data_IF_846910266224
#
_entry.id   IF_846910266224
#
_cell.length_a   1.000
_cell.length_b   1.000
_cell.length_c   1.000
_cell.angle_alpha   90.00
_cell.angle_beta   90.00
_cell.angle_gamma   90.00
#
_symmetry.space_group_name_H-M   'P 1'
#
loop_
_entity.id
_entity.type
_entity.pdbx_description
1 polymer ?
#
# COMPACT_ATOMS: atom_id res chain seq x y z
N UNK A 1 11.64 0.00 19.12
CA UNK A 1 10.56 -1.24 18.69
C UNK A 1 9.40 -0.90 18.67
N UNK A 2 9.02 -0.88 19.68
CA UNK A 2 7.16 -0.92 20.02
C UNK A 2 6.48 0.17 18.72
N UNK A 3 7.30 1.44 18.98
CA UNK A 3 6.51 2.33 18.17
C UNK A 3 6.35 1.97 16.71
N UNK A 4 7.62 1.49 16.32
CA UNK A 4 7.27 1.00 14.76
C UNK A 4 6.52 -0.11 14.21
N UNK A 5 6.51 -1.10 15.31
CA UNK A 5 5.80 -2.06 15.39
C UNK A 5 4.01 -1.34 15.23
N UNK A 6 3.73 -0.54 16.01
CA UNK A 6 2.62 0.15 16.44
C UNK A 6 1.95 0.92 14.77
N UNK A 7 3.40 1.69 14.37
CA UNK A 7 3.06 2.26 13.29
C UNK A 7 2.44 1.76 12.05
N UNK A 8 3.88 0.61 11.68
CA UNK A 8 3.22 -0.02 11.03
C UNK A 8 2.30 -1.26 11.36
N UNK A 9 1.10 -1.59 12.19
CA UNK A 9 0.11 -1.98 12.18
C UNK A 9 -1.00 -0.95 11.64
N UNK A 10 -1.39 0.05 12.63
CA UNK A 10 -1.62 1.51 12.32
C UNK A 10 -2.22 1.48 10.50
N UNK A 11 -0.70 1.69 10.31
CA UNK A 11 -0.44 1.72 8.51
C UNK A 11 -1.52 1.13 7.90
N UNK A 12 -1.10 -0.39 8.08
CA UNK A 12 -1.75 -1.27 7.21
C UNK A 12 -3.22 -1.23 7.55
N UNK A 13 -3.65 -1.23 9.15
CA UNK A 13 -5.06 -1.25 9.24
C UNK A 13 -6.06 0.11 8.78
N UNK A 14 -5.72 0.85 8.80
CA UNK A 14 -5.78 1.95 8.14
C UNK A 14 -6.26 1.73 6.58
N UNK A 15 -4.80 1.50 5.88
CA UNK A 15 -4.89 1.62 4.35
C UNK A 15 -5.87 0.17 4.35
N UNK A 16 -6.18 -0.72 4.84
CA UNK A 16 -7.03 -1.84 4.14
C UNK A 16 -8.31 -1.26 4.49
N UNK A 17 -8.74 -0.99 6.15
CA UNK A 17 -10.18 -0.14 6.01
C UNK A 17 -10.23 0.84 4.84
N UNK A 18 -9.65 1.79 4.46
CA UNK A 18 -9.56 2.90 3.30
C UNK A 18 -10.05 2.35 1.94
N UNK A 19 -8.93 1.00 1.81
CA UNK A 19 -8.90 -0.23 0.51
C UNK A 19 -10.28 -0.51 0.50
N UNK A 20 -11.03 -0.98 1.28
CA UNK A 20 -12.56 -1.61 1.58
C UNK A 20 -13.53 -0.52 1.12
N UNK A 21 -13.30 0.91 1.66
CA UNK A 21 -14.29 1.75 1.49
C UNK A 21 -13.84 2.23 0.36
N UNK A 22 -12.94 2.67 -0.14
CA UNK A 22 -12.66 3.15 -1.53
C UNK A 22 -13.04 1.76 -2.71
N UNK A 23 -12.89 0.72 -2.43
CA UNK A 23 -13.65 -0.44 -3.11
C UNK A 23 -14.92 -0.07 -3.54
N UNK A 24 -16.30 0.40 -2.16
CA UNK A 24 -17.14 0.39 -2.05
C UNK A 24 -17.54 1.74 -3.11
N UNK A 25 -16.94 2.58 -2.92
CA UNK A 25 -17.14 3.79 -3.34
C UNK A 25 -17.08 3.54 -4.87
N UNK A 26 -15.63 3.30 -5.18
CA UNK A 26 -15.70 2.33 -6.71
C UNK A 26 -16.53 1.72 -7.31
N UNK A 27 -17.13 0.77 -6.73
CA UNK A 27 -18.27 0.28 -7.18
C UNK A 27 -19.73 1.12 -7.44
N UNK A 28 -19.79 1.84 -6.71
CA UNK A 28 -20.73 2.69 -6.19
C UNK A 28 -21.36 3.63 -8.01
N UNK A 29 -20.12 4.42 -7.63
CA UNK A 29 -19.92 5.53 -8.57
C UNK A 29 -18.89 5.03 -10.55
N UNK A 30 -18.44 4.01 -10.17
CA UNK A 30 -17.34 3.62 -11.27
C UNK A 30 -17.71 2.16 -12.00
N UNK A 31 -18.82 1.17 -11.07
CA UNK A 31 -18.72 0.06 -11.25
C UNK A 31 -17.57 -1.08 -10.86
N UNK A 32 -18.39 -2.26 -11.28
CA UNK A 32 -17.55 -3.35 -10.99
C UNK A 32 -15.94 -3.34 -11.38
N UNK A 33 -15.57 -3.15 -12.36
CA UNK A 33 -13.74 -2.92 -13.16
C UNK A 33 -13.21 -2.38 -11.71
N UNK A 34 -13.57 -1.12 -11.63
CA UNK A 34 -13.04 -0.02 -10.88
C UNK A 34 -12.91 -0.22 -9.73
N UNK A 35 -13.58 -0.73 -9.16
CA UNK A 35 -14.15 -1.92 -7.48
C UNK A 35 -12.65 -3.10 -7.59
N UNK A 36 -12.54 -3.40 -8.60
CA UNK A 36 -11.78 -4.83 -8.35
C UNK A 36 -10.17 -4.19 -8.77
N UNK A 37 -10.20 -3.00 -9.36
CA UNK A 37 -8.99 -2.35 -9.83
C UNK A 37 -8.09 -1.81 -8.05
N UNK A 38 -9.58 -0.92 -7.89
CA UNK A 38 -9.02 -0.76 -6.16
C UNK A 38 -8.95 -1.24 -5.37
N UNK A 39 -9.17 -2.28 -5.20
CA UNK A 39 -9.29 -3.64 -4.53
C UNK A 39 -7.69 -4.35 -4.39
N UNK A 40 -7.32 -4.87 -5.52
CA UNK A 40 -6.14 -5.19 -6.21
C UNK A 40 -4.97 -4.62 -5.43
N UNK A 41 -5.42 -3.05 -6.38
CA UNK A 41 -4.84 -1.99 -6.02
C UNK A 41 -3.84 -1.85 -4.61
N UNK A 42 -4.94 -1.78 -4.16
CA UNK A 42 -4.58 -1.32 -2.17
C UNK A 42 -3.85 -2.61 -1.74
N UNK A 43 -4.35 -3.60 -2.09
CA UNK A 43 -3.93 -5.31 -0.92
C UNK A 43 -2.43 -4.94 -1.89
N UNK A 44 -2.58 -4.57 -3.45
CA UNK A 44 -0.34 -5.02 -3.63
C UNK A 44 -0.01 -3.80 -2.64
N UNK A 45 -0.83 -2.30 -2.47
CA UNK A 45 -0.41 -1.77 -1.72
C UNK A 45 0.49 -1.84 -0.54
N UNK A 46 -0.39 -2.52 0.27
CA UNK A 46 -0.39 -2.83 1.61
C UNK A 46 0.40 -4.05 1.79
N UNK A 47 0.50 -4.84 0.87
CA UNK A 47 1.62 -5.92 0.90
C UNK A 47 3.04 -5.38 0.81
N UNK A 48 2.88 -4.81 -0.13
CA UNK A 48 4.44 -3.86 -0.38
C UNK A 48 5.09 -3.29 0.51
N UNK A 49 4.01 -2.34 0.77
CA UNK A 49 4.85 -1.54 2.49
C UNK A 49 4.90 -2.82 3.60
N UNK A 50 4.21 -3.64 3.79
CA UNK A 50 4.18 -4.42 5.20
C UNK A 50 5.62 -5.02 4.67
N UNK A 51 5.77 -5.84 3.89
CA UNK A 51 7.30 -6.63 3.35
C UNK A 51 8.30 -5.77 3.85
N UNK A 52 8.40 -4.57 3.41
CA UNK A 52 9.13 -3.67 3.09
C UNK A 52 9.68 -3.23 4.62
N UNK A 53 8.37 -3.04 5.33
CA UNK A 53 8.42 -2.41 6.84
C UNK A 53 9.00 -3.56 7.93
N UNK A 54 8.77 -4.91 7.78
CA UNK A 54 9.11 -6.07 8.68
C UNK A 54 10.56 -6.10 7.62
N UNK A 55 11.11 -5.98 6.87
CA UNK A 55 12.24 -6.59 6.59
C UNK A 55 13.19 -5.18 6.90
N UNK A 56 12.77 -3.87 6.99
CA UNK A 56 13.58 -2.93 7.42
C UNK A 56 13.54 -2.78 8.59
N UNK A 57 12.69 -3.12 9.22
CA UNK A 57 12.90 -3.50 11.03
C UNK A 57 13.83 -4.85 11.39
N UNK A 58 14.19 -5.96 10.83
CA UNK A 58 14.56 -6.62 10.89
C UNK A 58 16.49 -6.33 10.24
N UNK A 59 16.46 -5.23 9.23
CA UNK A 59 17.93 -5.48 8.78
C UNK A 59 18.44 -4.09 9.38
N UNK A 60 17.54 -3.37 9.74
CA UNK A 60 18.29 -1.79 10.50
C UNK A 60 19.52 -2.61 11.44
N UNK A 61 19.28 -3.59 12.03
CA UNK A 61 19.94 -3.83 13.54
C UNK A 61 21.69 -4.19 12.25
N UNK A 62 21.08 -4.45 11.28
CA UNK A 62 22.86 -4.74 10.87
C UNK A 62 23.29 -3.68 9.88
N UNK A 63 24.59 -3.13 9.82
CA UNK A 63 25.01 -2.29 9.37
C UNK A 63 24.27 -1.50 8.30
N UNK A 64 24.78 -0.20 7.66
CA UNK A 64 23.78 0.39 6.17
C UNK A 64 24.47 -0.03 5.12
N UNK A 65 25.73 -0.87 4.86
CA UNK A 65 25.51 -1.46 3.50
C UNK A 65 24.62 -2.41 3.23
N UNK A 66 24.35 -3.02 4.00
CA UNK A 66 23.14 -4.55 3.80
C UNK A 66 21.65 -4.11 3.69
N UNK A 67 21.35 -3.21 4.09
CA UNK A 67 20.45 -2.00 4.15
C UNK A 67 19.32 -1.85 3.00
N UNK A 68 20.63 -1.17 1.90
CA UNK A 68 20.56 -0.90 1.04
C UNK A 68 20.48 -1.90 -0.17
N UNK A 69 21.01 -2.64 -0.04
CA UNK A 69 20.78 -3.96 -1.28
C UNK A 69 19.47 -4.57 -0.90
N UNK A 70 19.00 -5.05 0.08
CA UNK A 70 17.53 -5.32 0.83
C UNK A 70 16.70 -4.43 0.26
N UNK A 71 16.55 -2.94 0.68
CA UNK A 71 15.87 -2.22 0.04
C UNK A 71 15.83 -2.18 -1.53
N UNK A 72 16.60 -1.89 -2.54
CA UNK A 72 16.87 -2.36 -3.68
C UNK A 72 15.67 -3.33 -4.35
N UNK A 73 16.24 -4.32 -3.56
CA UNK A 73 15.18 -6.09 -3.99
C UNK A 73 14.31 -6.23 -3.48
N UNK A 74 13.74 -5.53 -2.46
CA UNK A 74 12.13 -5.60 -1.91
C UNK A 74 11.57 -4.58 -2.86
N UNK A 75 11.92 -3.26 -3.19
CA UNK A 75 11.76 -2.53 -3.90
C UNK A 75 11.58 -2.53 -5.42
N UNK A 76 12.39 -3.56 -5.85
CA UNK A 76 11.74 -4.33 -6.95
C UNK A 76 10.97 -5.56 -7.21
N UNK A 77 10.55 -5.98 -6.29
CA UNK A 77 9.71 -6.88 -6.06
C UNK A 77 8.16 -5.91 -5.95
N UNK A 78 8.30 -4.84 -5.15
CA UNK A 78 7.67 -4.16 -5.17
C UNK A 78 6.59 -3.60 -6.23
N UNK A 79 7.40 -3.28 -7.12
CA UNK A 79 7.28 -2.57 -8.63
C UNK A 79 6.93 -3.71 -9.33
N UNK A 80 7.38 -4.87 -9.60
CA UNK A 80 6.62 -6.17 -10.28
C UNK A 80 5.30 -6.32 -9.89
N UNK A 81 5.01 -6.39 -8.57
CA UNK A 81 3.84 -6.61 -8.42
C UNK A 81 2.69 -5.54 -8.28
N UNK A 82 3.52 -4.52 -8.64
CA UNK A 82 2.07 -3.21 -9.15
C UNK A 82 2.37 -3.22 -10.62
N UNK A 83 3.00 -3.96 -11.23
CA UNK A 83 3.06 -3.79 -12.81
C UNK A 83 2.12 -5.19 -12.91
N UNK A 84 2.21 -6.10 -12.52
CA UNK A 84 1.19 -7.20 -12.22
C UNK A 84 -0.35 -6.46 -11.98
N UNK A 85 -0.75 -5.76 -10.82
CA UNK A 85 -2.02 -5.36 -10.39
C UNK A 85 -2.43 -3.86 -11.70
N UNK A 86 -1.32 -3.28 -12.35
CA UNK A 86 -2.10 -2.72 -13.42
C UNK A 86 -2.38 -3.48 -14.51
N UNK A 87 -1.21 -4.24 -14.79
CA UNK A 87 -1.76 -5.21 -16.67
C UNK A 87 -3.16 -6.17 -15.63
N UNK A 88 -3.08 -6.27 -14.77
CA UNK A 88 -4.67 -7.10 -14.32
C UNK A 88 -5.96 -5.88 -14.63
N UNK A 89 -5.71 -5.04 -13.78
CA UNK A 89 -6.51 -3.55 -13.95
C UNK A 89 -6.86 -3.21 -15.39
N UNK A 90 -5.98 -3.23 -16.20
CA UNK A 90 -6.28 -2.75 -17.84
C UNK A 90 -7.00 -3.99 -18.22
N UNK A 91 -6.54 -5.05 -18.06
CA UNK A 91 -7.73 -6.20 -18.32
C UNK A 91 -8.87 -6.50 -18.13
N UNK A 92 -9.17 -5.89 -17.26
CA UNK A 92 -10.97 -6.17 -16.58
C UNK A 92 -11.53 -5.07 -17.33
N UNK A 93 -11.45 -3.55 -17.58
CA UNK A 93 -12.12 -2.61 -19.20
C UNK A 93 -10.83 -2.03 -19.17
N UNK A 94 -10.77 -2.43 -20.82
CA UNK A 94 -9.75 -1.72 -22.01
C UNK A 94 -10.50 -0.74 -22.28
N UNK A 95 -11.89 -0.73 -22.57
CA UNK A 95 -12.00 0.45 -23.33
C UNK A 95 -12.40 2.09 -22.51
N UNK A 96 -12.80 2.15 -20.64
CA UNK A 96 -13.30 2.94 -19.98
C UNK A 96 -11.80 2.96 -19.17
N UNK A 97 -11.02 2.01 -18.82
CA UNK A 97 -9.92 1.71 -18.23
C UNK A 97 -9.95 2.13 -16.65
N UNK A 98 -11.11 1.88 -16.34
CA UNK A 98 -11.84 1.91 -15.45
C UNK A 98 -11.07 0.92 -14.04
N UNK A 99 -10.80 -0.56 -14.48
CA UNK A 99 -9.88 -0.93 -13.83
C UNK A 99 -8.57 -0.37 -13.43
N UNK A 100 -7.71 0.08 -14.69
CA UNK A 100 -6.75 0.61 -14.41
C UNK A 100 -6.64 1.87 -13.30
N UNK A 101 -7.40 2.74 -13.82
CA UNK A 101 -7.43 3.87 -12.77
C UNK A 101 -8.20 3.50 -10.80
N UNK A 102 -8.62 2.63 -11.35
CA UNK A 102 -9.05 2.01 -10.22
C UNK A 102 -7.45 1.24 -9.20
N UNK A 103 -7.13 0.32 -10.10
CA UNK A 103 -5.69 -0.22 -9.56
C UNK A 103 -4.60 1.16 -9.41
N UNK A 104 -4.43 2.14 -9.83
CA UNK A 104 -3.77 3.42 -9.52
C UNK A 104 -3.96 3.72 -8.35
N UNK A 105 -5.58 3.76 -7.96
CA UNK A 105 -5.76 4.90 -6.93
C UNK A 105 -5.49 3.89 -5.70
N UNK A 106 -5.55 2.55 -6.07
CA UNK A 106 -5.55 1.46 -4.73
C UNK A 106 -4.22 1.49 -4.38
N UNK A 107 -3.58 1.09 -5.46
CA UNK A 107 -1.79 1.64 -5.50
C UNK A 107 -1.47 2.64 -3.88
N UNK A 108 -2.18 3.96 -4.32
CA UNK A 108 -1.90 4.58 -3.63
C UNK A 108 -2.19 5.31 -2.59
N UNK A 109 -3.45 4.39 -2.50
CA UNK A 109 -3.61 3.92 -0.71
C UNK A 109 -3.32 4.69 0.05
N UNK A 110 -1.86 3.35 0.44
CA UNK A 110 -0.93 3.11 1.45
C UNK A 110 -0.45 4.72 1.59
N UNK A 111 -0.05 5.50 0.68
CA UNK A 111 0.91 6.23 0.50
C UNK A 111 0.19 7.66 1.44
N UNK A 112 -1.09 7.94 0.91
CA UNK A 112 -1.96 8.46 1.26
C UNK A 112 -2.28 8.21 3.16
N UNK A 113 -2.39 7.26 3.65
CA UNK A 113 -1.68 6.98 5.01
C UNK A 113 -1.03 7.34 5.52
N UNK A 114 0.65 7.12 5.13
CA UNK A 114 1.97 6.90 5.35
C UNK A 114 1.81 8.83 5.22
N UNK A 115 1.18 9.33 4.58
CA UNK A 115 1.35 10.55 4.62
C UNK A 115 0.80 11.17 6.20
N UNK A 116 -0.38 11.24 5.91
CA UNK A 116 -1.25 11.27 6.99
C UNK A 116 -0.76 11.01 8.75
N UNK A 117 -0.58 9.79 8.65
CA UNK A 117 0.14 9.63 10.09
C UNK A 117 1.54 10.52 10.01
N UNK A 118 2.34 10.12 9.29
CA UNK A 118 3.52 11.51 9.31
C UNK A 118 2.87 12.82 9.26
N UNK A 119 2.00 13.40 9.28
CA UNK A 119 1.12 14.73 9.78
C UNK A 119 0.81 14.85 10.55
N UNK A 120 0.23 14.11 10.85
CA UNK A 120 -0.95 14.48 12.46
C UNK A 120 -0.01 13.30 14.05
N UNK A 121 0.99 12.30 13.62
CA UNK A 121 1.49 12.42 14.70
C UNK A 121 0.45 10.46 15.24
N UNK A 122 -0.50 10.61 14.62
CA UNK A 122 -1.82 9.27 15.07
C UNK A 122 -0.78 8.35 16.00
N UNK A 123 -0.52 7.73 15.16
CA UNK A 123 0.36 6.59 15.78
C UNK A 123 1.46 5.97 16.77
N UNK A 124 2.50 7.80 17.10
CA UNK A 124 2.41 8.09 18.39
C UNK A 124 1.73 8.00 19.56
N UNK A 125 2.33 7.32 20.36
CA UNK A 125 2.16 7.40 22.14
C UNK A 125 1.79 8.41 22.57
N UNK A 126 1.00 9.03 22.85
CA UNK A 126 0.72 10.39 23.61
C UNK A 126 1.90 10.25 24.85
N UNK A 127 2.64 11.05 25.02
CA UNK A 127 3.83 11.10 25.96
C UNK A 127 2.37 11.70 27.27
N UNK A 128 1.81 10.61 28.19
CA UNK A 128 1.91 11.30 29.48
C UNK A 128 3.12 11.55 30.67
#
# INVERSE_FOLDING_TARGET
METLKRFRIVAVQLSLLLTAVGGGAAYAFFGYAAAQGVLMGGIAGVLGFWILAVRIEKFAALGAGKVKWVTYRWTAARLILYALVLVKGYSLDRERLSGLIGAVGGIFIIQIVLIFLGVTGFDLKRKE
#
